data_IF_135248800595
#
_entry.id   IF_135248800595
#
_cell.length_a   1.000
_cell.length_b   1.000
_cell.length_c   1.000
_cell.angle_alpha   90.00
_cell.angle_beta   90.00
_cell.angle_gamma   90.00
#
_symmetry.space_group_name_H-M   'P 1'
#
loop_
_entity.id
_entity.type
_entity.pdbx_description
1 polymer ?
#
# COMPACT_ATOMS: atom_id res chain seq x y z
N UNK A 1 -18.13 -7.16 -29.26
CA UNK A 1 -17.04 -7.14 -28.23
C UNK A 1 -16.63 -5.19 -28.13
N UNK A 2 -17.60 -4.54 -28.49
CA UNK A 2 -17.32 -3.19 -28.12
C UNK A 2 -18.95 -2.90 -27.09
N UNK A 3 -18.80 -3.66 -25.65
CA UNK A 3 -20.04 -2.53 -25.14
C UNK A 3 -19.30 -3.00 -23.45
N UNK A 4 -18.75 -3.10 -23.29
CA UNK A 4 -18.31 -3.14 -21.40
C UNK A 4 -17.17 -2.79 -21.26
N UNK A 5 -16.88 -0.98 -21.22
CA UNK A 5 -16.25 -0.41 -20.39
C UNK A 5 -16.91 0.85 -19.95
N UNK A 6 -18.32 0.49 -19.18
CA UNK A 6 -18.10 1.75 -18.73
C UNK A 6 -17.58 2.33 -17.73
N UNK A 7 -16.85 3.08 -18.26
CA UNK A 7 -15.41 3.63 -17.59
C UNK A 7 -16.01 4.37 -16.45
N UNK A 8 -15.71 3.98 -15.34
CA UNK A 8 -16.34 4.09 -13.61
C UNK A 8 -15.14 5.34 -13.53
N UNK A 9 -15.91 6.60 -13.87
CA UNK A 9 -14.99 8.24 -13.51
C UNK A 9 -14.47 7.61 -12.51
N UNK A 10 -13.23 7.66 -11.96
CA UNK A 10 -12.96 7.83 -10.65
C UNK A 10 -13.24 9.53 -10.02
N UNK A 11 -13.91 8.35 -8.98
CA UNK A 11 -14.65 9.60 -8.24
C UNK A 11 -14.48 9.32 -6.79
N UNK A 12 -13.65 10.29 -6.09
CA UNK A 12 -12.84 10.61 -4.72
C UNK A 12 -13.25 11.86 -4.09
N UNK A 13 -13.41 11.99 -3.36
CA UNK A 13 -13.94 13.35 -2.50
C UNK A 13 -13.09 13.51 -1.34
N UNK A 14 -11.90 14.76 -1.66
CA UNK A 14 -11.30 14.92 -0.32
C UNK A 14 -12.33 16.33 0.62
N UNK A 15 -12.47 16.05 1.75
CA UNK A 15 -12.60 17.36 2.72
C UNK A 15 -11.70 17.36 3.63
N UNK A 16 -10.39 17.06 3.91
CA UNK A 16 -9.51 17.28 4.40
C UNK A 16 -8.92 18.80 4.69
N UNK A 17 -8.99 19.40 5.29
CA UNK A 17 -8.69 21.05 5.63
C UNK A 17 -7.12 20.98 4.68
N UNK A 18 -6.55 20.53 5.76
CA UNK A 18 -4.79 20.69 5.47
C UNK A 18 -4.84 20.40 3.90
N UNK A 19 -5.42 19.07 3.63
CA UNK A 19 -5.48 19.09 1.96
C UNK A 19 -6.10 20.21 1.08
N UNK A 20 -7.16 20.24 0.97
CA UNK A 20 -7.81 21.38 0.18
C UNK A 20 -7.01 23.00 0.50
N UNK A 21 -6.58 23.12 1.58
CA UNK A 21 -5.81 25.09 1.92
C UNK A 21 -4.24 24.89 1.63
N UNK A 22 -3.57 23.54 1.68
CA UNK A 22 -2.38 23.81 1.31
C UNK A 22 -1.77 22.50 0.82
N UNK A 23 -2.31 21.29 0.72
CA UNK A 23 -1.60 20.44 -0.09
C UNK A 23 -1.72 20.60 -1.69
N UNK A 24 -3.56 20.26 -1.84
CA UNK A 24 -3.51 20.62 -3.52
C UNK A 24 -3.01 21.82 -3.65
N UNK A 25 -2.82 23.07 -3.74
CA UNK A 25 -2.59 24.16 -4.11
C UNK A 25 -0.35 23.98 -4.43
N UNK A 26 0.08 23.12 -3.30
CA UNK A 26 1.04 22.81 -3.75
C UNK A 26 1.27 21.58 -4.65
N UNK A 27 1.07 21.01 -4.89
CA UNK A 27 0.67 19.75 -5.70
C UNK A 27 0.54 20.17 -7.05
N UNK A 28 -0.80 20.57 -6.78
CA UNK A 28 -0.56 21.53 -8.49
C UNK A 28 0.53 22.78 -8.58
N UNK A 29 1.15 23.29 -8.41
CA UNK A 29 2.63 23.50 -8.25
C UNK A 29 3.49 22.37 -8.62
N UNK A 30 3.41 21.48 -7.78
CA UNK A 30 4.84 20.63 -8.34
C UNK A 30 4.79 19.58 -9.39
N UNK A 31 2.85 19.45 -9.65
CA UNK A 31 2.63 18.16 -10.94
C UNK A 31 3.22 19.34 -12.23
N UNK A 32 3.24 20.79 -12.33
CA UNK A 32 3.87 21.27 -13.60
C UNK A 32 5.35 21.10 -13.67
N UNK A 33 5.71 20.81 -12.80
CA UNK A 33 7.57 20.28 -13.02
C UNK A 33 7.60 19.39 -13.54
N UNK A 34 7.00 18.43 -13.85
CA UNK A 34 6.86 16.56 -14.63
C UNK A 34 6.62 16.95 -16.00
N UNK A 35 7.44 16.39 -16.65
CA UNK A 35 7.11 16.82 -17.97
C UNK A 35 6.10 15.84 -18.58
N UNK A 36 5.00 15.96 -19.25
CA UNK A 36 4.09 15.45 -20.08
C UNK A 36 4.61 13.97 -20.14
N UNK A 37 5.56 13.65 -20.99
CA UNK A 37 5.45 12.00 -21.27
C UNK A 37 6.01 11.28 -19.93
N UNK A 38 6.17 11.62 -18.65
CA UNK A 38 6.55 11.30 -17.25
C UNK A 38 5.17 10.45 -17.11
N UNK A 39 4.80 8.92 -17.13
CA UNK A 39 3.73 8.12 -16.87
C UNK A 39 3.02 8.32 -15.21
N UNK A 40 2.13 8.86 -15.23
CA UNK A 40 1.67 8.96 -13.43
C UNK A 40 2.15 7.74 -12.23
N UNK A 41 1.60 6.45 -13.02
CA UNK A 41 2.37 4.75 -12.65
C UNK A 41 3.92 5.13 -12.03
N UNK A 42 4.64 5.85 -13.03
CA UNK A 42 5.97 6.09 -12.78
C UNK A 42 6.75 7.05 -11.44
N UNK A 43 5.71 8.18 -11.29
CA UNK A 43 5.74 8.93 -10.41
C UNK A 43 5.35 8.34 -8.69
N UNK A 44 4.22 7.43 -8.76
CA UNK A 44 3.53 6.76 -8.02
C UNK A 44 4.69 5.30 -6.98
N UNK A 45 5.06 4.76 -8.38
CA UNK A 45 6.08 3.65 -8.39
C UNK A 45 7.51 4.29 -7.85
N UNK A 46 8.00 5.31 -7.57
CA UNK A 46 8.81 5.99 -7.57
C UNK A 46 8.78 6.93 -5.99
N UNK A 47 7.62 7.34 -5.87
CA UNK A 47 7.74 7.58 -4.52
C UNK A 47 7.25 6.32 -3.31
N UNK A 48 6.90 5.14 -3.75
CA UNK A 48 7.01 3.91 -3.28
C UNK A 48 8.39 3.48 -2.71
N UNK A 49 9.11 3.17 -3.70
CA UNK A 49 10.19 2.63 -3.97
C UNK A 49 11.58 3.68 -2.69
N UNK A 50 11.11 5.10 -2.47
CA UNK A 50 11.44 5.79 -1.48
C UNK A 50 11.29 5.55 -0.35
N UNK A 51 10.25 4.86 0.11
CA UNK A 51 9.64 4.51 1.38
C UNK A 51 10.11 3.51 1.70
N UNK A 52 10.63 2.59 0.81
CA UNK A 52 11.01 1.14 0.61
C UNK A 52 12.79 1.35 0.95
N UNK A 53 13.09 2.21 0.46
CA UNK A 53 14.18 2.13 0.54
C UNK A 53 14.54 3.08 2.23
N UNK A 54 13.86 4.14 2.76
CA UNK A 54 12.94 4.36 4.02
C UNK A 54 13.09 2.86 5.29
N UNK A 55 12.44 2.06 4.91
CA UNK A 55 11.87 0.86 5.85
C UNK A 55 13.16 0.18 5.73
N UNK A 56 13.96 -0.06 4.75
CA UNK A 56 15.39 -0.60 5.05
C UNK A 56 16.62 0.09 5.40
N UNK A 57 16.69 1.19 5.05
CA UNK A 57 17.70 2.06 6.16
C UNK A 57 17.58 1.83 7.80
N UNK A 58 16.43 1.93 8.20
CA UNK A 58 16.12 2.34 9.53
C UNK A 58 16.44 0.79 10.09
N UNK A 59 15.99 -0.23 9.06
CA UNK A 59 16.44 -2.03 9.27
C UNK A 59 17.63 -2.22 9.42
N UNK A 60 18.53 -1.49 8.69
CA UNK A 60 20.13 -1.34 8.84
C UNK A 60 20.53 -0.67 10.07
N UNK A 61 20.17 0.42 10.80
CA UNK A 61 20.16 1.03 11.64
C UNK A 61 19.67 0.80 12.94
N UNK A 62 18.61 0.06 12.70
CA UNK A 62 17.74 -0.38 14.18
C UNK A 62 16.81 -1.65 14.08
N UNK A 63 17.63 -2.93 13.50
CA UNK A 63 16.92 -3.67 12.92
C UNK A 63 15.57 -4.66 14.41
N UNK A 64 15.99 -4.35 15.31
CA UNK A 64 15.07 -4.84 16.74
C UNK A 64 14.45 -3.50 17.48
N UNK A 65 14.79 -2.60 16.76
CA UNK A 65 13.63 -0.86 17.51
C UNK A 65 14.24 -0.90 18.50
N UNK A 66 15.09 -1.05 19.13
CA UNK A 66 16.27 -0.70 20.66
C UNK A 66 17.32 0.67 20.47
N UNK A 67 17.33 0.96 18.42
CA UNK A 67 18.30 2.32 18.82
C UNK A 67 17.36 3.30 19.54
N UNK A 68 16.60 3.65 19.76
CA UNK A 68 15.78 4.96 20.26
C UNK A 68 15.76 4.81 21.98
N UNK A 69 16.35 3.25 22.18
CA UNK A 69 16.34 3.16 23.87
C UNK A 69 17.43 4.18 24.34
N UNK A 70 17.22 4.09 25.80
CA UNK A 70 18.52 3.98 26.88
C UNK A 70 19.55 3.17 26.61
N UNK A 71 20.98 3.99 26.77
CA UNK A 71 21.96 3.14 26.70
C UNK A 71 22.19 2.07 25.65
N UNK A 72 21.25 2.61 24.18
CA UNK A 72 21.55 1.67 23.49
C UNK A 72 22.36 2.51 21.83
N UNK A 73 23.07 2.27 21.22
CA UNK A 73 23.58 2.68 20.09
C UNK A 73 22.39 3.63 18.97
N UNK A 74 22.79 4.72 19.04
CA UNK A 74 21.32 5.52 18.50
C UNK A 74 21.81 5.63 16.98
N UNK A 75 20.52 6.00 16.12
CA UNK A 75 20.75 6.24 14.63
C UNK A 75 21.20 7.54 14.53
N UNK A 76 22.36 7.73 13.68
CA UNK A 76 23.07 8.87 13.27
C UNK A 76 21.77 10.16 13.20
N UNK A 77 21.99 11.22 13.52
CA UNK A 77 21.70 11.79 13.26
C UNK A 77 20.97 12.48 12.08
N UNK A 78 21.73 12.46 11.11
CA UNK A 78 21.87 13.08 9.59
C UNK A 78 21.08 11.91 9.01
N UNK A 79 20.49 10.38 9.55
CA UNK A 79 19.49 9.70 8.92
C UNK A 79 18.25 10.03 8.95
N UNK A 80 18.16 11.01 10.14
CA UNK A 80 16.39 11.26 10.42
C UNK A 80 16.20 12.00 9.49
N UNK A 81 17.15 13.05 8.79
CA UNK A 81 16.72 14.04 7.71
C UNK A 81 17.02 13.40 6.64
N UNK A 82 17.30 12.61 6.08
CA UNK A 82 17.33 11.84 4.82
C UNK A 82 15.60 11.17 5.09
N UNK A 83 15.81 10.64 5.75
CA UNK A 83 14.48 9.66 5.96
C UNK A 83 13.19 11.06 6.18
N UNK A 84 13.01 12.02 6.51
CA UNK A 84 11.84 13.00 6.73
C UNK A 84 12.04 13.19 5.63
N UNK A 85 12.93 13.50 4.61
CA UNK A 85 12.57 14.32 3.51
C UNK A 85 12.16 13.60 2.36
N UNK A 86 12.91 12.11 2.11
CA UNK A 86 12.36 10.76 1.49
C UNK A 86 10.51 10.67 1.41
N UNK A 87 10.20 10.29 3.18
CA UNK A 87 9.03 10.52 3.53
C UNK A 87 8.42 11.22 2.73
N UNK A 88 8.59 12.90 2.94
CA UNK A 88 7.67 13.93 2.50
C UNK A 88 7.73 13.77 0.83
N UNK A 89 8.87 13.88 0.14
CA UNK A 89 9.37 13.76 -1.30
C UNK A 89 7.88 12.39 -1.48
N UNK A 90 8.48 10.99 -1.00
CA UNK A 90 7.32 10.03 -1.11
C UNK A 90 5.83 9.89 -1.05
N UNK A 91 5.02 11.18 -0.10
CA UNK A 91 3.94 11.85 0.05
C UNK A 91 3.58 12.73 -0.93
N UNK A 92 4.67 13.47 -1.49
CA UNK A 92 4.53 14.31 -2.54
C UNK A 92 4.11 14.29 -3.99
N UNK A 93 4.98 12.90 -4.17
CA UNK A 93 4.65 11.93 -5.66
C UNK A 93 3.58 11.08 -6.01
N UNK A 94 3.02 10.51 -4.63
CA UNK A 94 1.61 10.10 -4.45
C UNK A 94 0.46 10.62 -4.42
N UNK A 95 0.74 12.00 -3.76
CA UNK A 95 -0.28 13.41 -3.89
C UNK A 95 -0.45 14.19 -5.47
N UNK A 96 0.72 13.83 -6.58
CA UNK A 96 1.06 14.28 -7.76
C UNK A 96 0.32 13.14 -8.42
N UNK A 97 0.65 12.30 -8.52
CA UNK A 97 0.66 11.52 -9.72
C UNK A 97 -1.25 11.32 -10.41
N UNK A 98 -2.32 11.64 -9.62
CA UNK A 98 -3.49 11.46 -10.33
C UNK A 98 -3.66 13.04 -10.67
N UNK A 99 -3.22 13.76 -10.31
CA UNK A 99 -2.91 15.58 -11.06
C UNK A 99 -2.29 15.07 -12.66
N UNK A 100 -0.91 14.82 -12.20
CA UNK A 100 -0.15 14.42 -13.77
C UNK A 100 -1.30 13.17 -14.70
N UNK A 101 -2.21 12.10 -13.67
CA UNK A 101 -3.06 11.59 -15.21
C UNK A 101 -4.20 12.21 -15.61
N UNK A 102 -4.57 13.21 -14.89
CA UNK A 102 -5.69 14.23 -15.23
C UNK A 102 -4.68 15.34 -16.11
N UNK A 103 -3.92 15.93 -16.03
CA UNK A 103 -3.23 16.59 -16.78
C UNK A 103 -2.59 15.88 -17.98
N UNK A 104 -3.01 14.79 -18.43
CA UNK A 104 -2.11 13.90 -19.61
C UNK A 104 -3.09 13.14 -19.96
N UNK A 105 -4.32 13.41 -19.17
CA UNK A 105 -5.42 12.77 -20.21
C UNK A 105 -5.38 10.92 -20.03
N UNK A 106 -4.48 10.18 -18.56
CA UNK A 106 -3.83 8.80 -18.78
C UNK A 106 -4.67 8.15 -17.85
N UNK A 107 -5.74 8.91 -16.86
CA UNK A 107 -6.86 8.29 -16.19
C UNK A 107 -6.63 7.21 -16.12
N UNK A 108 -6.94 5.74 -15.57
CA UNK A 108 -7.33 4.15 -15.75
C UNK A 108 -7.33 3.60 -14.66
N UNK A 109 -8.35 2.63 -14.64
CA UNK A 109 -8.63 1.80 -13.27
C UNK A 109 -7.91 1.31 -13.17
N UNK A 110 -6.88 0.56 -13.88
CA UNK A 110 -5.77 -0.28 -13.70
C UNK A 110 -4.45 0.72 -12.83
N UNK A 111 -4.81 2.43 -13.50
CA UNK A 111 -3.51 3.49 -12.47
C UNK A 111 -4.04 3.74 -11.12
N UNK A 112 -5.24 3.42 -10.88
CA UNK A 112 -6.01 3.46 -9.91
C UNK A 112 -5.69 2.67 -8.56
N UNK A 113 -5.88 1.32 -9.48
CA UNK A 113 -5.65 -0.17 -8.67
C UNK A 113 -3.66 0.20 -8.29
N UNK A 114 -3.00 0.16 -9.35
CA UNK A 114 -1.63 0.39 -8.89
C UNK A 114 -1.33 1.11 -7.89
N UNK A 115 -2.15 2.55 -7.90
CA UNK A 115 -1.96 3.27 -6.88
C UNK A 115 -2.02 2.97 -5.39
N UNK A 116 -3.19 2.58 -5.31
CA UNK A 116 -3.90 1.76 -3.90
C UNK A 116 -3.57 0.61 -3.52
N UNK A 117 -2.62 0.29 -4.88
CA UNK A 117 -2.10 -1.44 -4.45
C UNK A 117 -0.49 -1.07 -3.73
N UNK A 118 0.04 0.49 -4.06
CA UNK A 118 1.13 0.69 -3.66
C UNK A 118 0.76 1.45 -2.00
N UNK A 119 -0.17 2.07 -1.77
CA UNK A 119 -0.54 2.95 -0.74
C UNK A 119 -1.16 1.68 0.59
N UNK A 120 -1.27 0.42 0.24
CA UNK A 120 -1.74 -0.65 1.29
C UNK A 120 -0.35 -1.24 1.64
N UNK A 121 0.48 -1.33 1.04
CA UNK A 121 1.73 -1.57 1.45
C UNK A 121 2.68 -0.53 2.28
N UNK A 122 2.41 0.78 1.89
CA UNK A 122 3.23 2.01 2.87
C UNK A 122 2.43 1.86 3.74
N UNK A 123 1.39 1.64 4.67
CA UNK A 123 0.85 1.82 5.20
C UNK A 123 1.64 1.18 6.31
N UNK A 124 2.36 0.16 5.64
CA UNK A 124 3.09 -0.81 6.93
C UNK A 124 5.00 -0.06 7.63
N UNK A 125 5.43 0.74 6.07
CA UNK A 125 6.77 1.11 6.20
C UNK A 125 6.45 2.73 6.70
N UNK A 126 5.30 3.57 6.78
CA UNK A 126 4.95 4.64 7.56
C UNK A 126 5.07 3.95 9.35
N UNK A 127 4.55 3.42 9.70
CA UNK A 127 4.04 2.73 11.06
C UNK A 127 5.56 2.44 11.45
N UNK A 128 6.22 1.63 10.69
CA UNK A 128 7.26 0.68 11.51
C UNK A 128 8.11 1.53 11.18
N UNK A 129 8.79 3.12 10.22
CA UNK A 129 9.29 3.96 10.06
C UNK A 129 9.79 4.79 11.33
N UNK A 130 8.17 5.45 11.50
CA UNK A 130 7.79 6.02 12.59
C UNK A 130 8.58 5.78 13.78
N UNK A 131 7.83 4.92 14.49
CA UNK A 131 7.68 3.95 15.46
C UNK A 131 9.15 4.00 15.85
N UNK A 132 10.16 3.67 14.82
CA UNK A 132 11.80 3.68 15.20
C UNK A 132 12.17 5.00 15.87
N UNK A 133 11.20 6.37 15.93
CA UNK A 133 12.03 7.40 16.56
C UNK A 133 11.21 7.16 18.11
N UNK A 134 10.59 5.94 18.74
CA UNK A 134 10.44 6.07 19.60
C UNK A 134 10.84 4.86 20.39
N UNK A 135 11.30 3.75 19.50
CA UNK A 135 11.66 2.54 19.77
C UNK A 135 11.04 1.85 20.62
N UNK A 136 11.18 0.40 21.38
CA UNK A 136 11.01 -0.40 22.13
C UNK A 136 11.99 -0.12 23.34
N UNK A 137 11.57 -0.25 24.88
CA UNK A 137 12.13 -0.14 26.16
C UNK A 137 11.61 0.60 26.55
N UNK A 138 12.14 0.81 28.21
CA UNK A 138 11.75 1.70 29.46
C UNK A 138 11.26 3.14 28.91
N UNK A 139 11.69 3.60 27.96
CA UNK A 139 11.51 5.10 27.35
C UNK A 139 10.26 5.00 26.41
N UNK A 140 10.39 4.08 25.66
CA UNK A 140 9.73 3.64 24.27
C UNK A 140 8.30 2.80 24.27
N UNK A 141 7.40 2.29 23.30
CA UNK A 141 6.79 1.56 23.40
C UNK A 141 6.74 0.65 23.20
N UNK A 142 6.20 -0.60 23.49
CA UNK A 142 6.02 -2.05 23.36
C UNK A 142 6.32 -2.39 22.04
N UNK A 143 6.50 -3.41 21.83
CA UNK A 143 6.57 -4.11 20.04
C UNK A 143 4.98 -4.25 20.21
N UNK A 144 3.95 -5.05 21.08
CA UNK A 144 3.02 -5.16 21.10
C UNK A 144 2.05 -4.27 21.07
N UNK A 145 2.19 -2.87 21.45
CA UNK A 145 1.27 -1.42 21.34
C UNK A 145 1.49 -1.48 19.75
N UNK A 146 3.14 -1.26 19.52
CA UNK A 146 3.06 -0.99 17.44
C UNK A 146 2.45 -2.20 16.87
N UNK A 147 1.95 -3.31 17.54
CA UNK A 147 0.99 -4.10 16.45
C UNK A 147 -0.13 -3.39 16.45
N UNK A 148 -0.86 -3.07 17.79
CA UNK A 148 -2.20 -2.82 17.72
C UNK A 148 -2.15 -1.45 16.92
N UNK A 149 -1.27 -0.92 17.09
CA UNK A 149 -1.43 1.02 16.20
C UNK A 149 -1.19 0.35 14.74
N UNK A 150 -0.52 -0.74 14.41
CA UNK A 150 -0.87 -1.14 13.03
C UNK A 150 -1.97 -1.81 12.87
N UNK A 151 -2.72 -2.23 13.60
CA UNK A 151 -3.73 -2.94 12.95
C UNK A 151 -5.14 -1.60 13.21
N UNK A 152 -4.87 -0.47 13.84
CA UNK A 152 -5.99 0.10 13.82
C UNK A 152 -5.37 1.43 12.45
N UNK A 153 -4.04 1.39 12.08
CA UNK A 153 -3.75 2.22 10.19
C UNK A 153 -4.37 1.44 9.30
N UNK A 154 -3.73 -0.29 9.40
CA UNK A 154 -4.53 -1.00 8.41
C UNK A 154 -6.41 -0.93 8.09
N UNK A 155 -6.60 -0.88 9.36
CA UNK A 155 -8.25 -1.45 9.55
C UNK A 155 -8.82 -0.37 8.71
N UNK A 156 -8.09 1.29 9.20
CA UNK A 156 -8.95 2.78 8.65
C UNK A 156 -8.60 2.57 6.98
N UNK A 157 -7.12 2.10 6.85
CA UNK A 157 -7.02 1.91 5.02
C UNK A 157 -7.94 1.24 4.82
N UNK A 158 -8.67 -0.36 5.42
CA UNK A 158 -9.61 -1.23 4.62
C UNK A 158 -11.03 -0.47 4.61
N UNK A 159 -11.43 0.67 5.74
CA UNK A 159 -12.55 0.75 5.89
C UNK A 159 -13.00 1.74 4.72
N UNK A 160 -11.69 2.69 4.28
CA UNK A 160 -12.31 3.87 2.69
C UNK A 160 -12.41 3.06 1.92
N UNK A 161 -11.64 1.91 1.60
CA UNK A 161 -12.16 0.75 0.69
C UNK A 161 -13.46 0.20 0.76
N UNK A 162 -14.06 -0.01 2.26
CA UNK A 162 -15.47 -1.01 2.01
C UNK A 162 -16.26 0.34 1.71
N UNK A 163 -16.09 1.53 2.40
CA UNK A 163 -16.89 2.80 2.14
C UNK A 163 -17.06 3.11 0.24
N UNK A 164 -15.66 2.98 -0.14
CA UNK A 164 -16.25 3.31 -1.78
C UNK A 164 -16.47 1.80 -2.50
N UNK A 165 -16.30 0.49 -1.70
CA UNK A 165 -17.07 -0.39 -2.49
C UNK A 165 -18.39 -0.54 -2.37
N UNK A 166 -19.00 0.31 -1.25
CA UNK A 166 -20.11 -0.10 -0.83
C UNK A 166 -21.14 1.31 -2.03
N UNK A 167 -20.19 2.28 -1.43
CA UNK A 167 -21.11 4.06 -2.27
C UNK A 167 -20.08 4.39 -3.47
N UNK A 168 -19.16 3.79 -3.90
CA UNK A 168 -18.90 3.88 -5.51
C UNK A 168 -18.08 5.14 -5.38
N UNK A 169 -17.86 6.09 -4.01
CA UNK A 169 -16.86 7.09 -3.90
C UNK A 169 -15.63 7.03 -3.26
N UNK A 170 -14.46 7.15 -3.35
CA UNK A 170 -13.99 6.78 -1.82
C UNK A 170 -13.37 8.36 -1.22
N UNK A 171 -13.29 8.55 -0.40
CA UNK A 171 -13.45 9.52 0.61
C UNK A 171 -12.34 9.51 1.32
N UNK A 172 -11.15 10.88 0.80
CA UNK A 172 -10.03 10.45 1.56
C UNK A 172 -9.92 10.55 3.14
N UNK A 173 -9.15 9.37 3.96
CA UNK A 173 -9.18 9.94 5.24
C UNK A 173 -8.58 11.03 5.86
N UNK A 174 -8.58 12.50 5.98
CA UNK A 174 -8.14 13.19 6.85
C UNK A 174 -6.78 12.83 7.65
N UNK A 175 -6.77 11.75 8.36
CA UNK A 175 -5.53 11.54 8.99
C UNK A 175 -4.22 11.29 8.20
N UNK A 176 -4.13 10.85 6.92
CA UNK A 176 -3.60 10.62 6.47
C UNK A 176 -2.76 12.04 5.60
N UNK A 177 -3.00 12.87 5.20
CA UNK A 177 -2.18 13.94 4.87
C UNK A 177 -1.71 14.98 6.66
N UNK A 178 -2.08 15.25 7.29
CA UNK A 178 -2.01 15.03 8.72
C UNK A 178 -0.77 14.65 9.10
N UNK A 179 -1.27 13.01 8.87
CA UNK A 179 -0.20 12.28 9.86
C UNK A 179 1.47 12.37 8.57
N UNK A 180 1.25 12.11 7.33
CA UNK A 180 2.25 12.11 6.62
C UNK A 180 3.32 13.25 6.55
N UNK A 181 2.71 14.72 6.73
CA UNK A 181 3.39 15.97 7.47
C UNK A 181 4.13 16.18 8.46
N UNK A 182 3.43 15.73 9.19
CA UNK A 182 3.63 15.30 10.80
C UNK A 182 4.95 14.64 11.21
N UNK A 183 4.82 13.41 10.58
CA UNK A 183 5.84 12.48 10.43
C UNK A 183 7.32 12.80 10.11
N UNK A 184 6.83 13.59 8.77
CA UNK A 184 7.97 13.92 8.09
C UNK A 184 8.96 15.51 9.14
N UNK A 185 7.77 16.03 9.79
CA UNK A 185 8.23 16.80 10.91
C UNK A 185 9.03 16.40 11.88
N UNK A 186 8.50 15.07 12.38
CA UNK A 186 8.80 14.66 13.41
C UNK A 186 10.53 14.08 13.34
N UNK A 187 10.97 13.35 11.84
CA UNK A 187 12.48 12.84 11.81
C UNK A 187 12.85 14.17 11.49
N UNK A 188 12.51 15.39 11.32
CA UNK A 188 13.49 16.33 10.80
C UNK A 188 13.88 16.84 12.35
N UNK A 189 12.57 16.99 13.53
CA UNK A 189 12.97 17.91 14.54
C UNK A 189 14.17 16.70 14.94
N UNK A 190 14.07 15.66 14.89
CA UNK A 190 14.70 14.24 15.66
C UNK A 190 16.38 14.55 15.68
N UNK A 191 16.08 15.15 13.94
CA UNK A 191 17.38 15.10 13.44
C UNK A 191 18.41 16.32 14.27
N UNK A 192 17.87 17.20 15.02
CA UNK A 192 18.52 18.65 15.59
C UNK A 192 18.46 17.93 16.97
N UNK A 193 17.11 17.91 17.67
CA UNK A 193 17.47 17.36 19.11
C UNK A 193 17.34 16.07 19.69
N UNK A 194 18.47 15.02 18.66
CA UNK A 194 18.14 14.06 19.44
C UNK A 194 16.99 13.09 19.71
N UNK A 195 16.91 11.98 19.73
CA UNK A 195 15.46 10.30 19.67
C UNK A 195 15.77 10.85 21.81
N UNK A 196 16.72 11.81 22.19
CA UNK A 196 16.43 11.58 23.77
C UNK A 196 15.60 12.76 23.75
N UNK A 197 15.14 13.61 23.23
CA UNK A 197 14.32 14.97 23.42
C UNK A 197 12.25 13.62 23.71
N UNK A 198 12.77 12.71 23.00
CA UNK A 198 11.21 12.16 23.18
C UNK A 198 10.88 11.11 24.67
N UNK A 199 12.00 11.37 25.37
CA UNK A 199 11.67 10.46 26.84
C UNK A 199 11.36 11.73 27.79
N UNK A 200 11.52 12.87 27.36
CA UNK A 200 10.59 13.91 28.72
C UNK A 200 9.29 14.20 28.10
N UNK A 201 8.76 14.37 29.07
CA UNK A 201 6.83 14.73 29.07
C UNK A 201 6.80 16.24 28.34
N UNK A 202 6.06 16.35 27.07
CA UNK A 202 6.35 17.63 27.05
C UNK A 202 4.73 18.49 27.62
N UNK A 203 4.04 18.16 28.10
CA UNK A 203 2.94 18.71 28.67
C UNK A 203 2.63 17.54 30.41
N UNK A 204 2.21 18.50 31.40
CA UNK A 204 1.49 17.88 32.15
C UNK A 204 1.71 16.47 32.35
N UNK A 205 3.08 16.13 32.88
CA UNK A 205 3.50 14.42 32.50
C UNK A 205 3.62 13.63 31.61
N UNK A 206 2.56 14.13 30.62
CA UNK A 206 2.28 13.28 29.25
C UNK A 206 3.67 12.88 28.46
N UNK A 207 4.07 11.86 28.11
CA UNK A 207 5.05 11.42 27.34
C UNK A 207 4.37 11.92 25.20
N UNK A 208 5.71 11.81 24.75
CA UNK A 208 5.15 11.93 23.24
C UNK A 208 5.03 10.78 22.87
N UNK A 209 5.47 10.03 23.15
CA UNK A 209 5.19 8.50 22.55
C UNK A 209 3.65 7.98 22.71
N UNK A 210 3.06 8.61 24.37
CA UNK A 210 1.77 8.44 24.76
C UNK A 210 0.81 9.43 24.03
N UNK A 211 1.10 10.33 23.18
CA UNK A 211 0.14 11.14 22.42
C UNK A 211 0.11 10.81 20.59
N UNK A 212 1.37 10.47 20.77
CA UNK A 212 1.29 9.73 19.19
C UNK A 212 0.38 8.56 19.51
N UNK A 213 0.49 7.46 20.56
CA UNK A 213 -0.59 6.48 20.21
C UNK A 213 -1.98 6.90 20.57
N UNK A 214 -2.07 7.80 21.44
CA UNK A 214 -3.79 8.62 21.69
C UNK A 214 -4.08 9.34 19.79
N UNK A 215 -2.82 9.71 18.93
CA UNK A 215 -3.59 10.57 18.46
C UNK A 215 -4.03 9.64 17.34
N UNK A 216 -3.10 8.73 16.95
CA UNK A 216 -3.68 7.53 15.95
C UNK A 216 -5.04 6.58 16.35
N UNK A 217 -4.85 6.21 17.74
CA UNK A 217 -6.13 5.61 18.22
C UNK A 217 -7.56 6.66 18.03
N UNK A 218 -7.40 8.01 19.02
CA UNK A 218 -8.14 9.07 18.53
C UNK A 218 -8.86 9.11 17.30
N UNK A 219 -7.75 9.32 16.18
CA UNK A 219 -8.09 9.77 14.44
C UNK A 219 -8.83 8.68 14.37
N UNK A 220 -8.52 7.56 14.45
CA UNK A 220 -9.27 6.19 14.21
C UNK A 220 -10.56 6.14 14.67
N UNK A 221 -10.70 6.54 15.79
CA UNK A 221 -12.20 6.24 16.25
C UNK A 221 -13.50 7.51 16.74
N UNK A 222 -12.54 8.79 16.22
CA UNK A 222 -13.44 10.21 16.44
C UNK A 222 -13.61 10.89 15.01
N UNK A 223 -13.00 10.27 13.71
CA UNK A 223 -12.55 10.56 12.92
C UNK A 223 -12.85 9.72 11.61
N UNK A 224 -12.03 8.66 11.17
CA UNK A 224 -12.34 8.03 10.44
C UNK A 224 -13.46 6.81 10.47
N UNK A 225 -13.64 5.94 11.49
CA UNK A 225 -15.00 5.03 11.41
C UNK A 225 -16.33 5.93 11.47
N UNK A 226 -16.01 7.33 12.09
CA UNK A 226 -17.68 7.86 12.30
C UNK A 226 -18.06 8.52 10.75
N UNK A 227 -17.06 8.86 9.90
CA UNK A 227 -17.24 9.49 8.64
C UNK A 227 -17.51 8.52 7.90
N UNK A 228 -16.47 7.44 7.68
CA UNK A 228 -16.93 6.07 6.59
C UNK A 228 -18.70 5.31 7.30
N UNK A 229 -18.90 5.20 8.46
CA UNK A 229 -20.34 5.06 8.56
C UNK A 229 -21.18 6.28 8.59
N UNK A 230 -21.28 7.55 8.55
CA UNK A 230 -22.03 8.63 8.26
C UNK A 230 -22.35 8.55 6.83
N UNK A 231 -21.06 8.32 5.98
CA UNK A 231 -21.51 8.41 4.61
C UNK A 231 -21.74 7.29 3.89
N UNK A 232 -22.12 6.02 4.62
CA UNK A 232 -22.06 4.89 4.49
C UNK A 232 -23.69 5.15 4.72
N UNK A 233 -24.37 5.76 5.50
CA UNK A 233 -25.41 5.95 6.37
C UNK A 233 -26.66 7.00 5.35
N UNK A 234 -25.72 7.86 4.77
CA UNK A 234 -25.86 8.82 3.80
C UNK A 234 -26.47 8.24 2.54
N UNK A 235 -25.56 7.23 2.19
CA UNK A 235 -26.09 6.19 0.94
C UNK A 235 -27.11 5.83 0.94
N UNK A 236 -27.22 4.79 2.21
CA UNK A 236 -28.17 4.04 2.48
C UNK A 236 -29.35 4.95 2.72
N UNK A 237 -29.29 5.95 3.32
CA UNK A 237 -30.78 6.79 3.26
C UNK A 237 -31.34 7.48 1.80
N UNK A 238 -30.02 7.52 1.01
CA UNK A 238 -30.59 8.52 0.06
C UNK A 238 -30.82 6.78 -1.35
N UNK A 239 -30.82 5.71 -0.76
CA UNK A 239 -30.84 4.65 -2.31
C UNK A 239 -29.97 4.73 -3.23
N UNK A 240 -28.53 5.07 -2.62
CA UNK A 240 -27.53 5.09 -3.71
C UNK A 240 -25.93 4.11 -3.54
N UNK A 241 -26.83 3.08 -2.28
CA UNK A 241 -25.74 2.11 -1.74
C UNK A 241 -25.71 1.14 -3.38
N UNK A 242 -24.35 0.50 -3.83
CA UNK A 242 -24.09 -0.75 -5.12
C UNK A 242 -24.90 -1.33 -4.33
N UNK A 243 -24.47 -2.32 -3.20
CA UNK A 243 -24.63 -3.53 -3.11
C UNK A 243 -26.08 -3.50 -1.57
N UNK A 244 -27.29 -4.62 -1.43
CA UNK A 244 -28.21 -4.61 -0.84
C UNK A 244 -28.28 -5.79 0.32
N UNK A 245 -27.52 -6.82 0.14
CA UNK A 245 -27.29 -7.74 0.92
C UNK A 245 -26.16 -7.38 1.70
N UNK A 246 -26.29 -7.89 3.34
CA UNK A 246 -25.59 -7.44 4.11
C UNK A 246 -24.18 -8.14 3.98
N UNK A 247 -24.21 -9.38 3.03
CA UNK A 247 -23.18 -10.40 2.64
C UNK A 247 -22.07 -9.67 1.73
N UNK A 248 -22.73 -9.19 0.85
CA UNK A 248 -21.56 -8.26 0.05
C UNK A 248 -21.26 -7.04 0.38
N UNK A 249 -21.93 -6.47 1.64
CA UNK A 249 -21.51 -5.05 1.77
C UNK A 249 -20.65 -5.24 2.82
N UNK A 250 -20.66 -6.52 3.36
CA UNK A 250 -19.28 -6.93 4.33
C UNK A 250 -17.77 -7.61 3.64
N UNK A 251 -18.44 -8.17 2.45
CA UNK A 251 -17.11 -9.02 1.39
C UNK A 251 -16.27 -8.34 1.98
N UNK A 252 -15.32 -7.23 1.66
CA UNK A 252 -14.26 -6.87 1.56
C UNK A 252 -13.67 -6.88 2.79
N UNK A 253 -14.60 -7.17 4.02
CA UNK A 253 -13.42 -6.67 5.24
C UNK A 253 -13.17 -8.55 5.55
N UNK A 254 -13.88 -9.36 5.06
CA UNK A 254 -13.66 -11.09 5.42
C UNK A 254 -12.23 -11.41 5.57
N UNK A 255 -11.19 -10.92 4.29
CA UNK A 255 -10.14 -11.42 3.91
C UNK A 255 -8.92 -10.57 5.02
N UNK A 256 -9.23 -9.39 5.38
CA UNK A 256 -7.94 -8.87 6.46
C UNK A 256 -9.22 -9.22 7.69
N UNK A 257 -10.35 -9.27 8.44
CA UNK A 257 -10.13 -9.51 9.71
C UNK A 257 -9.79 -11.18 9.12
N UNK A 258 -9.74 -12.02 8.27
CA UNK A 258 -9.21 -13.17 8.57
C UNK A 258 -7.78 -13.05 8.70
N UNK A 259 -7.15 -12.05 8.14
CA UNK A 259 -5.63 -12.26 8.65
C UNK A 259 -5.15 -11.43 9.56
N UNK A 260 -6.40 -11.08 9.92
CA UNK A 260 -6.07 -9.89 11.38
C UNK A 260 -6.21 -11.66 12.71
N UNK A 261 -7.27 -11.99 12.20
CA UNK A 261 -7.33 -13.00 13.78
C UNK A 261 -6.10 -14.05 13.09
N UNK A 262 -5.79 -14.65 12.15
CA UNK A 262 -4.53 -15.62 11.84
C UNK A 262 -2.91 -15.13 12.32
N UNK A 263 -2.63 -13.54 12.22
CA UNK A 263 -1.15 -13.21 12.83
C UNK A 263 -1.81 -13.01 14.47
N UNK A 264 -3.02 -12.69 14.63
CA UNK A 264 -2.98 -12.39 16.46
C UNK A 264 -2.92 -13.95 17.24
N UNK A 265 -3.75 -14.53 16.60
CA UNK A 265 -3.56 -16.07 17.14
C UNK A 265 -1.80 -16.97 16.49
N UNK A 266 -1.57 -16.63 15.33
CA UNK A 266 0.36 -16.54 15.71
C UNK A 266 1.34 -15.93 16.55
N UNK A 267 0.91 -14.74 16.87
CA UNK A 267 1.63 -14.08 17.90
C UNK A 267 1.60 -15.20 19.35
N UNK A 268 0.24 -15.10 19.63
CA UNK A 268 -0.02 -16.04 20.85
C UNK A 268 0.40 -17.16 20.78
N UNK A 269 0.01 -18.08 19.93
CA UNK A 269 0.11 -19.21 19.68
C UNK A 269 2.32 -19.61 19.24
N UNK A 270 3.18 -18.62 19.00
CA UNK A 270 4.37 -18.87 18.55
C UNK A 270 5.04 -19.11 19.91
N UNK A 271 6.14 -20.27 19.50
CA UNK A 271 6.48 -20.60 20.44
C UNK A 271 7.82 -20.36 20.71
N UNK A 272 8.45 -19.26 19.74
CA UNK A 272 9.71 -18.41 19.89
C UNK A 272 9.18 -16.97 19.79
N UNK A 273 8.04 -16.61 20.31
CA UNK A 273 7.81 -15.14 20.74
C UNK A 273 8.39 -14.38 19.33
N UNK A 274 7.61 -14.56 18.61
CA UNK A 274 8.03 -13.87 17.16
C UNK A 274 8.22 -12.42 17.24
N UNK A 275 6.90 -11.66 17.73
CA UNK A 275 7.08 -10.75 17.82
C UNK A 275 8.32 -9.81 18.29
N UNK A 276 8.46 -10.51 19.50
CA UNK A 276 9.13 -9.98 20.26
C UNK A 276 11.04 -10.17 19.84
N UNK A 277 10.94 -10.91 19.17
CA UNK A 277 12.18 -11.91 18.93
C UNK A 277 12.22 -10.68 17.14
N UNK A 278 11.71 -10.93 16.07
CA UNK A 278 11.94 -10.23 15.05
C UNK A 278 10.90 -9.80 14.28
N UNK A 279 10.43 -8.60 15.13
CA UNK A 279 9.29 -7.49 14.78
C UNK A 279 9.51 -7.05 13.57
N UNK A 280 10.16 -6.33 13.38
CA UNK A 280 10.47 -6.07 12.14
C UNK A 280 9.82 -6.64 10.37
N UNK A 281 10.46 -8.41 10.28
CA UNK A 281 10.70 -8.93 9.60
C UNK A 281 8.67 -10.01 9.80
N UNK A 282 7.89 -9.65 11.11
CA UNK A 282 6.77 -10.11 10.84
C UNK A 282 5.73 -8.48 10.80
N UNK A 283 6.18 -7.48 11.08
CA UNK A 283 5.01 -6.39 10.33
C UNK A 283 5.67 -6.26 8.79
N UNK A 284 6.67 -6.43 8.53
CA UNK A 284 7.09 -6.70 6.34
C UNK A 284 5.95 -7.99 6.14
N UNK A 285 5.83 -8.98 6.84
CA UNK A 285 5.12 -10.03 6.62
C UNK A 285 4.05 -9.63 6.44
N UNK A 286 3.53 -9.41 7.66
CA UNK A 286 1.94 -8.66 7.67
C UNK A 286 1.04 -7.30 6.65
N UNK A 287 2.33 -6.74 6.25
CA UNK A 287 2.09 -5.65 5.30
C UNK A 287 2.33 -6.40 4.23
N UNK A 288 3.09 -7.34 3.58
CA UNK A 288 3.00 -7.64 2.45
C UNK A 288 1.59 -8.76 2.31
N UNK A 289 1.25 -9.15 2.74
CA UNK A 289 -0.52 -9.98 3.27
C UNK A 289 -1.24 -9.56 2.99
N UNK A 290 -1.24 -8.17 3.89
CA UNK A 290 -2.23 -7.01 3.98
C UNK A 290 -2.00 -6.80 2.19
N UNK A 291 -1.48 -6.20 1.52
CA UNK A 291 -1.16 -5.17 -0.04
C UNK A 291 -1.73 -6.43 -0.96
N UNK A 292 -1.28 -7.74 -0.89
CA UNK A 292 -1.99 -8.33 -1.89
C UNK A 292 -3.53 -8.46 -1.64
N UNK A 293 -4.06 -8.63 -0.46
CA UNK A 293 -5.36 -8.55 0.09
C UNK A 293 -5.79 -7.32 -0.59
N UNK A 294 -5.31 -6.43 -0.17
CA UNK A 294 -6.38 -4.97 -0.11
C UNK A 294 -6.20 -5.12 -2.12
N UNK A 295 -5.39 -5.26 -2.69
CA UNK A 295 -5.38 -5.33 -4.23
C UNK A 295 -6.15 -6.20 -4.65
N UNK A 296 -6.70 -7.21 -4.11
CA UNK A 296 -7.71 -7.85 -4.39
C UNK A 296 -9.27 -7.51 -4.03
N UNK A 297 -9.21 -6.65 -3.11
CA UNK A 297 -10.40 -6.17 -2.60
C UNK A 297 -10.53 -4.64 -3.24
N UNK A 298 -9.77 -4.17 -3.73
CA UNK A 298 -9.94 -3.29 -4.95
C UNK A 298 -10.51 -3.52 -6.24
N UNK A 299 -9.50 -4.75 -6.45
CA UNK A 299 -9.84 -4.86 -7.91
C UNK A 299 -11.10 -5.59 -8.05
N UNK A 300 -12.00 -6.33 -6.64
CA UNK A 300 -13.25 -6.55 -6.86
C UNK A 300 -14.67 -5.14 -6.95
N UNK A 301 -13.88 -4.09 -5.89
CA UNK A 301 -14.54 -3.12 -6.10
C UNK A 301 -14.17 -2.33 -7.71
N UNK A 302 -13.46 -2.72 -8.99
CA UNK A 302 -13.23 -1.95 -9.76
C UNK A 302 -13.93 -2.77 -10.99
N UNK A 303 -13.93 -4.23 -10.73
CA UNK A 303 -14.87 -4.94 -11.15
C UNK A 303 -16.59 -5.31 -10.98
N UNK A 304 -17.07 -5.12 -11.52
CA UNK A 304 -18.60 -5.43 -11.40
C UNK A 304 -19.19 -6.77 -11.66
N UNK A 305 -18.51 -7.36 -10.36
CA UNK A 305 -18.36 -9.19 -10.61
C UNK A 305 -19.57 -9.69 -9.79
N UNK A 306 -20.61 -9.85 -10.61
CA UNK A 306 -21.00 -11.12 -10.75
C UNK A 306 -20.48 -12.42 -10.97
N UNK A 307 -19.65 -13.05 -10.17
CA UNK A 307 -19.25 -14.51 -10.14
C UNK A 307 -18.19 -15.08 -8.55
N UNK A 308 -19.35 -14.47 -7.40
CA UNK A 308 -18.66 -15.07 -6.48
C UNK A 308 -18.10 -16.54 -5.81
N UNK A 309 -17.83 -17.32 -6.39
CA UNK A 309 -17.77 -18.58 -5.74
C UNK A 309 -16.55 -18.84 -5.84
N UNK A 310 -15.62 -18.35 -6.96
CA UNK A 310 -14.02 -18.75 -7.03
C UNK A 310 -12.96 -18.59 -6.24
N UNK A 311 -12.79 -17.10 -5.67
CA UNK A 311 -12.31 -16.75 -4.53
C UNK A 311 -11.92 -17.21 -3.56
N UNK A 312 -13.15 -17.22 -2.53
CA UNK A 312 -13.13 -17.91 -1.12
C UNK A 312 -12.31 -19.18 -0.92
N UNK A 313 -12.95 -19.54 -1.90
CA UNK A 313 -12.37 -21.55 -2.15
C UNK A 313 -10.29 -21.18 -2.57
N UNK A 314 -9.66 -20.60 -3.26
CA UNK A 314 -8.77 -20.91 -3.75
C UNK A 314 -7.88 -19.74 -2.72
N UNK A 315 -8.64 -18.93 -1.38
CA UNK A 315 -7.68 -18.41 -0.68
C UNK A 315 -7.26 -19.29 0.27
N UNK A 316 -8.08 -20.21 0.62
CA UNK A 316 -7.96 -21.27 1.45
C UNK A 316 -7.35 -22.27 1.03
N UNK A 317 -6.79 -22.97 -0.14
CA UNK A 317 -6.52 -23.75 -1.02
C UNK A 317 -5.20 -23.29 -0.94
N UNK A 318 -4.59 -22.12 -1.57
CA UNK A 318 -3.06 -21.73 -2.14
C UNK A 318 -2.57 -21.52 -0.34
N UNK A 319 -3.04 -20.95 0.60
CA UNK A 319 -2.56 -20.71 1.47
C UNK A 319 -2.28 -22.16 2.72
N UNK A 320 -3.46 -22.76 2.21
CA UNK A 320 -2.78 -24.27 3.12
C UNK A 320 -2.18 -25.26 2.33
N UNK A 321 -1.99 -25.45 1.05
CA UNK A 321 -1.09 -26.00 0.17
C UNK A 321 0.47 -25.55 0.22
N UNK A 322 0.56 -24.04 0.31
CA UNK A 322 2.07 -23.54 0.97
C UNK A 322 2.31 -23.93 2.19
N UNK A 323 1.51 -23.57 2.94
CA UNK A 323 1.88 -23.97 4.85
C UNK A 323 2.31 -25.64 5.14
N UNK A 324 1.53 -26.89 4.29
CA UNK A 324 1.47 -28.13 4.26
C UNK A 324 1.62 -29.10 3.78
N UNK A 325 1.82 -28.95 2.59
CA UNK A 325 2.81 -29.47 1.75
C UNK A 325 4.20 -29.48 1.68
N UNK A 326 4.94 -29.61 2.70
CA UNK A 326 5.57 -30.64 2.50
C UNK A 326 5.54 -31.46 3.49
N UNK A 327 5.38 -32.27 3.46
CA UNK A 327 5.23 -33.87 4.17
C UNK A 327 6.86 -33.95 4.08
N UNK A 328 7.57 -34.54 5.51
CA UNK A 328 8.72 -35.47 5.61
C UNK A 328 8.64 -36.54 4.66
N UNK A 329 9.25 -36.95 3.63
CA UNK A 329 9.30 -37.95 2.79
C UNK A 329 10.16 -38.57 3.21
N UNK A 330 9.71 -39.38 3.80
CA UNK A 330 10.63 -40.73 3.92
C UNK A 330 10.78 -41.56 2.73
N UNK A 331 12.31 -41.25 2.47
CA UNK A 331 12.74 -41.75 0.85
C UNK A 331 14.64 -41.83 0.96
N UNK A 332 15.06 -42.55 2.55
CA UNK A 332 16.34 -43.46 2.02
C UNK A 332 16.60 -43.94 0.87
N UNK A 333 16.90 -44.27 -0.33
CA UNK A 333 17.96 -45.24 -0.88
C UNK A 333 19.34 -45.12 -0.97
N UNK A 334 20.31 -45.87 -1.26
CA UNK A 334 21.46 -45.88 -0.76
C UNK A 334 22.17 -44.97 -1.32
N UNK A 335 23.38 -44.31 -1.41
CA UNK A 335 24.17 -43.50 -2.22
C UNK A 335 25.05 -45.07 -2.70
N UNK A 336 25.09 -45.14 -4.02
CA UNK A 336 26.05 -45.64 -4.90
C UNK A 336 27.40 -44.57 -4.75
N UNK A 337 28.65 -45.33 -4.39
CA UNK A 337 29.88 -43.97 -4.58
C UNK A 337 30.45 -44.29 -6.00
N UNK A 338 30.06 -43.72 -6.78
CA UNK A 338 31.10 -43.12 -8.25
C UNK A 338 32.18 -42.67 -7.94
N UNK A 339 33.09 -43.34 -7.93
CA UNK A 339 34.78 -43.27 -7.83
C UNK A 339 35.21 -41.45 -8.35
N UNK A 340 36.25 -40.56 -7.76
CA UNK A 340 36.51 -39.01 -8.36
C UNK A 340 37.41 -40.13 -9.24
N UNK A 341 37.87 -39.33 -10.61
CA UNK A 341 38.94 -39.10 -11.37
C UNK A 341 39.78 -38.21 -10.40
N UNK A 342 41.53 -38.43 -10.40
CA UNK A 342 42.50 -38.07 -10.34
C UNK A 342 42.70 -36.45 -10.88
N UNK A 343 43.79 -35.71 -11.05
CA UNK A 343 43.92 -34.45 -11.45
C UNK A 343 45.56 -34.97 -12.65
N UNK A 344 45.06 -34.26 -13.61
CA UNK A 344 45.91 -34.03 -15.42
C UNK A 344 45.67 -33.53 -16.17
N UNK A 345 46.28 -32.29 -16.74
CA UNK A 345 46.24 -31.08 -17.45
C UNK A 345 46.38 -32.02 -19.09
N UNK A 346 46.47 -31.02 -20.45
CA UNK A 346 45.66 -29.76 -20.48
C UNK A 346 44.82 -29.69 -22.21
N UNK A 347 44.28 -28.89 -21.94
CA UNK A 347 43.68 -28.13 -22.85
C UNK A 347 43.97 -28.45 -24.35
N UNK A 348 42.99 -28.61 -25.89
CA UNK A 348 42.58 -28.10 -26.99
C UNK A 348 41.52 -28.22 -27.46
N UNK A 349 40.83 -27.21 -28.56
CA UNK A 349 39.83 -27.42 -29.47
C UNK A 349 38.60 -27.91 -29.46
N UNK A 350 37.76 -27.41 -30.17
CA UNK A 350 37.30 -26.43 -31.17
C UNK A 350 35.34 -26.63 -31.39
N UNK A 351 34.87 -25.61 -31.13
CA UNK A 351 34.92 -24.60 -32.83
C UNK A 351 33.36 -25.55 -33.79
N UNK A 352 32.07 -24.27 -33.68
CA UNK A 352 31.36 -24.95 -35.03
C UNK A 352 30.13 -24.81 -34.32
N UNK A 353 28.76 -23.82 -34.05
CA UNK A 353 27.89 -22.82 -35.44
C UNK A 353 26.65 -23.86 -34.84
N UNK A 354 25.17 -23.18 -35.55
CA UNK A 354 24.81 -21.89 -34.69
C UNK A 354 22.96 -22.20 -35.00
N UNK A 355 22.22 -21.61 -34.60
CA UNK A 355 20.81 -20.87 -34.67
C UNK A 355 20.12 -21.48 -35.50
N UNK A 356 18.73 -21.78 -35.39
CA UNK A 356 17.77 -21.12 -36.16
C UNK A 356 16.90 -20.44 -35.60
N UNK A 357 15.63 -19.88 -36.29
CA UNK A 357 14.73 -19.05 -36.05
C UNK A 357 14.28 -19.28 -37.52
N UNK A 358 12.62 -19.01 -37.19
CA UNK A 358 12.11 -18.91 -39.04
C UNK A 358 11.43 -17.40 -38.62
N UNK A 359 11.22 -16.57 -39.59
CA UNK A 359 10.79 -15.42 -40.37
C UNK A 359 9.75 -15.73 -41.66
N UNK A 360 8.96 -15.76 -41.45
CA UNK A 360 8.18 -15.33 -43.25
C UNK A 360 6.79 -15.22 -43.37
N UNK A 361 5.50 -14.89 -43.55
CA UNK A 361 5.26 -13.72 -44.34
C UNK A 361 4.22 -13.43 -44.83
N UNK A 362 3.81 -11.91 -45.51
CA UNK A 362 3.13 -10.79 -45.81
C UNK A 362 1.70 -11.70 -47.00
N UNK A 363 0.72 -11.42 -46.58
CA UNK A 363 -0.11 -11.17 -47.94
C UNK A 363 -0.94 -9.90 -48.16
N UNK A 364 -1.35 -9.09 -48.59
CA UNK A 364 -2.01 -7.77 -48.72
C UNK A 364 -2.88 -7.61 -49.57
N UNK A 365 -4.68 -7.04 -49.62
CA UNK A 365 -5.32 -7.08 -50.13
C UNK A 365 -5.89 -5.76 -50.15
N UNK A 366 -6.28 -4.50 -51.28
CA UNK A 366 -6.56 -3.28 -51.20
C UNK A 366 -8.19 -3.40 -51.51
N UNK A 367 -8.77 -2.62 -51.25
CA UNK A 367 -9.47 -1.29 -51.72
C UNK A 367 -11.21 -1.65 -51.66
N UNK A 368 -12.03 -0.35 -51.27
CA UNK A 368 -12.72 0.21 -51.69
C UNK A 368 -13.68 1.15 -50.96
N UNK A 369 -14.28 2.23 -51.42
CA UNK A 369 -15.19 3.54 -50.91
C UNK A 369 -16.53 3.24 -50.65
N UNK A 370 -17.07 4.11 -49.76
CA UNK A 370 -18.81 4.43 -49.56
C UNK A 370 -18.87 4.56 -48.37
N UNK A 371 -19.80 5.53 -47.71
CA UNK A 371 -20.27 6.49 -48.05
C UNK A 371 -21.49 7.03 -46.90
N UNK A 372 -22.11 7.81 -47.06
CA UNK A 372 -22.44 9.07 -45.55
C UNK A 372 -23.72 7.76 -44.94
N UNK A 373 -23.71 8.39 -44.15
CA UNK A 373 -25.47 8.54 -43.10
C UNK A 373 -25.08 9.19 -41.75
N UNK A 374 -25.16 10.26 -41.13
CA UNK A 374 -26.17 10.49 -40.04
C UNK A 374 -27.52 10.05 -39.51
N UNK A 375 -27.90 10.11 -38.39
CA UNK A 375 -28.80 11.16 -38.17
C UNK A 375 -28.57 11.73 -37.04
N UNK A 376 -29.20 12.92 -35.99
CA UNK A 376 -29.47 13.43 -34.95
C UNK A 376 -29.88 12.89 -34.06
N UNK A 377 -29.66 13.63 -32.86
CA UNK A 377 -30.03 13.61 -32.25
C UNK A 377 -30.38 12.96 -30.27
N UNK A 378 -29.25 13.47 -29.77
CA UNK A 378 -29.81 13.48 -28.31
C UNK A 378 -29.02 14.30 -27.32
N UNK A 379 -30.03 15.39 -27.02
CA UNK A 379 -29.66 16.38 -26.09
C UNK A 379 -29.92 15.85 -24.26
N UNK A 380 -29.07 16.22 -23.84
CA UNK A 380 -29.17 16.04 -21.71
C UNK A 380 -27.75 16.52 -21.65
N UNK A 381 -27.65 17.75 -20.71
CA UNK A 381 -27.31 18.50 -19.92
C UNK A 381 -25.90 18.16 -19.78
N UNK A 382 -25.08 19.67 -20.15
CA UNK A 382 -23.65 19.51 -19.64
C UNK A 382 -24.26 20.14 -18.20
N UNK A 383 -23.03 19.32 -17.23
CA UNK A 383 -23.37 19.34 -15.95
C UNK A 383 -21.97 20.19 -15.88
N UNK A 384 -22.18 21.76 -15.44
CA UNK A 384 -20.92 22.29 -14.97
C UNK A 384 -20.48 21.92 -13.63
N UNK A 385 -19.49 21.11 -13.85
CA UNK A 385 -18.91 20.56 -12.36
C UNK A 385 -17.19 19.94 -12.58
N UNK A 386 -16.85 20.28 -14.07
CA UNK A 386 -15.14 20.24 -13.70
C UNK A 386 -14.22 21.41 -14.37
N UNK A 387 -14.73 22.82 -13.49
CA UNK A 387 -14.02 23.61 -14.21
C UNK A 387 -13.20 23.89 -12.61
N UNK A 388 -12.87 23.44 -11.83
CA UNK A 388 -11.74 23.86 -9.98
C UNK A 388 -12.20 22.74 -9.50
N UNK A 389 -11.27 21.51 -9.47
CA UNK A 389 -10.50 20.75 -8.76
C UNK A 389 -9.51 19.92 -9.66
#
# INVERSE_FOLDING_TARGET
>A
LLGFVSLSQYSAVDSNPLSLYVMHPFWNAVVKIFPTWLAPNLITFSGFLLLVFNFFLMAYFDPDFYASAPDHQHVPNGVWIVVGLLNFMAYTLDGVDGKQARRTNSSTPLGELFDHGLDSWACVYFVVTVYSTFGRGSTGVSVFVLYLLLWVVLFSFILSHWEKYNTGILFLPWGYDISQVTISIVYIVTAFVGVEAWYAPFLFNFLYRDLFTAMIIACALTVTLPMSLYNFYKAYKNNTLKHHSVYEILLPLVSPVLLFLLCTTWIFLSPTDILEVQPRLFYFMVGTAFANISVRASALCLRNWRIGYGIASGITSRIWDNIWEHPLGSGITPWDPVSAPSPGEPAEQALQHPALLPTEAHSGLTGSRGGENRPAGCGGTVNTCCKYL
#
